data_IF_003968644591
#
_entry.id   IF_003968644591
#
_cell.length_a   1.000
_cell.length_b   1.000
_cell.length_c   1.000
_cell.angle_alpha   90.00
_cell.angle_beta   90.00
_cell.angle_gamma   90.00
#
_symmetry.space_group_name_H-M   'P 1'
#
loop_
_entity.id
_entity.type
_entity.pdbx_description
1 polymer ?
#
# COMPACT_ATOMS: atom_id res chain seq x y z
N UNK A 1 10.61 -3.92 -6.65
CA UNK A 1 9.63 -2.24 -7.35
C UNK A 1 8.44 -2.62 -7.51
N UNK A 2 7.60 -1.84 -7.07
CA UNK A 2 5.84 -1.66 -6.63
C UNK A 2 5.37 -0.68 -7.83
N UNK A 3 6.00 -0.19 -8.56
CA UNK A 3 5.63 1.24 -9.50
C UNK A 3 5.03 2.56 -9.59
N UNK A 4 4.96 2.85 -7.88
CA UNK A 4 4.60 3.58 -7.04
C UNK A 4 6.03 4.47 -6.39
N UNK A 5 7.06 4.12 -6.20
CA UNK A 5 8.42 5.17 -6.04
C UNK A 5 8.46 6.25 -6.54
N UNK A 6 9.16 6.69 -5.62
CA UNK A 6 9.16 8.51 -6.22
C UNK A 6 10.95 8.74 -6.07
N UNK A 7 10.82 9.90 -6.09
CA UNK A 7 13.19 9.98 -5.74
C UNK A 7 13.04 10.29 -3.99
N UNK A 8 11.55 10.13 -3.24
CA UNK A 8 12.15 10.30 -1.69
C UNK A 8 11.77 8.90 -1.20
N UNK A 9 11.48 7.77 -2.25
CA UNK A 9 11.29 6.22 -1.66
C UNK A 9 12.42 5.61 -0.99
N UNK A 10 11.93 4.73 0.13
CA UNK A 10 12.95 3.64 0.60
C UNK A 10 13.31 2.62 -0.23
N UNK A 11 13.93 1.89 -0.18
CA UNK A 11 14.14 0.64 -0.84
C UNK A 11 14.24 -0.80 -0.47
N UNK A 12 13.16 -1.32 -0.56
CA UNK A 12 12.87 -2.17 0.66
C UNK A 12 13.40 -3.61 -0.47
N UNK A 13 13.95 -3.99 -0.01
CA UNK A 13 14.65 -5.83 -0.17
C UNK A 13 14.19 -7.00 0.63
N UNK A 14 14.32 -7.78 -0.22
CA UNK A 14 13.67 -9.11 0.45
C UNK A 14 14.85 -10.22 0.09
N UNK A 15 15.50 -10.56 0.84
CA UNK A 15 16.20 -12.05 0.82
C UNK A 15 15.45 -13.26 0.91
N UNK A 16 15.81 -13.68 -0.66
CA UNK A 16 14.68 -14.84 -0.83
C UNK A 16 15.77 -16.30 -0.88
N UNK A 17 15.86 -17.02 -0.07
CA UNK A 17 16.71 -18.12 0.16
C UNK A 17 16.09 -19.48 0.37
N UNK A 18 16.62 -20.50 -0.84
CA UNK A 18 15.89 -21.77 -0.84
C UNK A 18 15.70 -23.04 0.07
N UNK A 19 16.29 -22.34 1.47
CA UNK A 19 15.91 -23.23 2.92
C UNK A 19 15.94 -22.36 3.44
N UNK A 20 15.16 -23.03 4.65
CA UNK A 20 14.57 -21.72 5.85
C UNK A 20 15.56 -21.46 6.76
N UNK A 21 15.13 -20.26 6.72
CA UNK A 21 16.64 -19.64 7.74
C UNK A 21 16.70 -19.53 9.26
N UNK A 22 15.37 -20.38 9.78
CA UNK A 22 15.42 -20.68 10.80
C UNK A 22 14.75 -19.50 11.74
N UNK A 23 15.78 -18.67 13.00
CA UNK A 23 15.79 -17.76 13.36
C UNK A 23 16.23 -16.31 12.57
N UNK A 24 14.91 -15.83 11.69
CA UNK A 24 15.26 -14.43 10.98
C UNK A 24 16.48 -13.63 11.33
N UNK A 25 16.11 -13.43 12.61
CA UNK A 25 17.20 -12.27 13.71
C UNK A 25 18.28 -13.16 13.53
N UNK A 26 18.69 -13.99 14.03
CA UNK A 26 20.04 -14.72 13.72
C UNK A 26 20.48 -14.58 12.26
N UNK A 27 19.48 -14.91 11.37
CA UNK A 27 20.27 -15.04 9.92
C UNK A 27 20.90 -13.21 9.80
N UNK A 28 19.90 -12.65 9.84
CA UNK A 28 19.98 -11.14 9.74
C UNK A 28 21.19 -10.38 10.05
N UNK A 29 21.48 -11.06 11.40
CA UNK A 29 22.87 -10.33 12.09
C UNK A 29 23.85 -11.07 11.82
N UNK A 30 24.07 -12.01 10.58
CA UNK A 30 25.16 -12.98 10.17
C UNK A 30 25.25 -11.75 8.62
N UNK A 31 24.13 -11.74 8.17
CA UNK A 31 23.79 -10.91 7.42
C UNK A 31 24.33 -9.31 7.21
N UNK A 32 24.07 -9.08 8.78
CA UNK A 32 24.89 -7.68 8.81
C UNK A 32 26.06 -7.25 9.12
N UNK A 33 26.94 -8.40 9.51
CA UNK A 33 28.34 -8.74 9.69
C UNK A 33 29.10 -8.91 8.39
N UNK A 34 28.48 -9.44 7.57
CA UNK A 34 28.91 -9.63 6.17
C UNK A 34 28.86 -8.24 5.15
N UNK A 35 27.77 -7.48 5.31
CA UNK A 35 27.52 -6.28 4.81
C UNK A 35 28.71 -5.11 5.23
N UNK A 36 28.93 -5.09 6.63
CA UNK A 36 29.91 -4.27 7.21
C UNK A 36 31.64 -4.60 6.46
N UNK A 37 31.53 -5.96 6.54
CA UNK A 37 33.10 -6.06 5.85
C UNK A 37 33.36 -6.33 4.20
N UNK A 38 31.87 -6.20 3.68
CA UNK A 38 32.09 -6.34 2.02
C UNK A 38 31.48 -4.74 1.25
N UNK A 39 30.87 -4.13 2.08
CA UNK A 39 30.16 -2.92 1.33
C UNK A 39 30.24 -1.49 2.32
N UNK A 40 30.96 -1.91 3.19
CA UNK A 40 31.59 -1.06 4.14
C UNK A 40 31.63 0.60 3.25
N UNK A 41 32.48 0.32 1.99
CA UNK A 41 32.80 1.90 1.49
C UNK A 41 31.77 2.86 1.32
N UNK A 42 30.83 2.31 0.54
CA UNK A 42 29.42 2.71 0.26
C UNK A 42 28.03 2.88 0.99
N UNK A 43 27.67 1.83 2.04
CA UNK A 43 27.17 1.55 3.32
C UNK A 43 27.74 2.50 3.96
N UNK A 44 26.55 2.79 5.31
CA UNK A 44 27.16 4.05 6.08
C UNK A 44 26.69 3.16 7.17
N UNK A 45 28.10 3.02 7.72
CA UNK A 45 28.44 2.44 8.87
C UNK A 45 27.49 1.99 9.76
N UNK A 46 26.02 2.51 9.77
CA UNK A 46 24.89 2.22 10.30
C UNK A 46 24.12 0.99 10.54
N UNK A 47 24.84 -0.03 10.26
CA UNK A 47 23.81 -1.15 9.48
C UNK A 47 22.70 -1.37 11.23
N UNK A 48 21.40 -1.14 11.47
CA UNK A 48 20.82 -1.49 12.29
C UNK A 48 19.86 -2.18 12.30
N UNK A 49 19.71 -3.26 13.00
CA UNK A 49 19.24 -4.60 12.69
C UNK A 49 17.95 -3.99 14.04
N UNK A 50 16.91 -4.06 13.73
CA UNK A 50 15.15 -3.86 13.91
C UNK A 50 14.22 -5.20 13.97
N UNK A 51 14.27 -5.43 15.71
CA UNK A 51 13.97 -7.06 15.77
C UNK A 51 12.44 -6.51 15.95
N UNK A 52 11.60 -6.90 14.89
CA UNK A 52 10.28 -6.77 14.44
C UNK A 52 9.46 -8.36 14.55
N UNK A 53 8.05 -8.05 14.18
CA UNK A 53 7.45 -9.02 13.37
C UNK A 53 7.76 -9.71 12.41
N UNK A 54 7.98 -9.09 11.39
CA UNK A 54 9.38 -8.75 10.12
C UNK A 54 10.63 -8.14 10.54
N UNK A 55 11.53 -9.14 10.96
CA UNK A 55 12.53 -8.45 11.05
C UNK A 55 13.33 -8.26 9.85
N UNK A 56 13.98 -6.56 10.14
CA UNK A 56 14.82 -5.75 9.27
C UNK A 56 16.56 -5.14 9.28
N UNK A 57 17.27 -5.11 8.50
CA UNK A 57 18.26 -4.35 8.43
C UNK A 57 17.81 -3.18 8.06
N UNK A 58 18.24 -1.82 8.58
CA UNK A 58 18.07 -0.84 8.38
C UNK A 58 19.26 -0.33 7.98
N UNK A 59 19.46 0.48 6.74
CA UNK A 59 20.67 0.61 6.16
C UNK A 59 20.59 1.69 4.99
N UNK A 60 21.44 2.93 5.09
CA UNK A 60 21.90 4.25 3.72
C UNK A 60 22.94 3.77 3.25
N UNK A 61 22.17 3.95 1.59
CA UNK A 61 23.10 4.20 0.62
C UNK A 61 23.76 5.58 0.38
N UNK A 62 25.22 5.79 0.85
CA UNK A 62 26.00 7.14 1.02
C UNK A 62 25.84 7.74 -0.77
N UNK A 63 26.41 6.67 -1.80
CA UNK A 63 25.82 7.22 -3.41
C UNK A 63 24.90 6.93 -3.81
N UNK A 64 24.05 6.30 -3.44
CA UNK A 64 22.71 6.38 -4.40
C UNK A 64 21.58 7.46 -3.01
N UNK A 65 22.20 7.80 -2.36
CA UNK A 65 21.13 8.51 -0.92
C UNK A 65 20.18 8.10 -0.76
N UNK A 66 19.67 6.99 -0.21
CA UNK A 66 18.66 5.86 -0.23
C UNK A 66 18.69 5.14 1.14
N UNK A 67 17.44 5.48 1.58
CA UNK A 67 17.31 4.79 2.69
C UNK A 67 16.91 2.81 2.27
N UNK A 68 17.49 2.15 3.20
CA UNK A 68 17.36 0.21 2.30
C UNK A 68 16.90 -0.09 3.82
N UNK A 69 15.80 -0.85 3.88
CA UNK A 69 15.07 -1.74 4.31
C UNK A 69 15.26 -3.22 3.71
N UNK A 70 16.09 -3.93 4.45
CA UNK A 70 16.44 -5.58 3.85
C UNK A 70 15.83 -6.58 4.98
N UNK A 71 14.73 -7.38 4.24
CA UNK A 71 13.90 -8.28 5.12
C UNK A 71 14.60 -9.61 4.18
N UNK A 72 13.95 -10.56 5.15
CA UNK A 72 14.11 -12.15 4.73
C UNK A 72 12.81 -12.66 4.79
N UNK A 73 13.15 -13.89 4.00
CA UNK A 73 11.91 -15.11 3.64
C UNK A 73 10.54 -14.27 3.53
N UNK A 74 10.25 -13.55 3.43
CA UNK A 74 9.09 -12.10 3.12
C UNK A 74 8.50 -12.23 1.96
N UNK A 75 8.50 -13.48 1.55
CA UNK A 75 7.35 -13.78 0.58
C UNK A 75 5.94 -13.30 0.65
N UNK A 76 5.52 -12.32 1.07
CA UNK A 76 4.12 -12.04 1.24
C UNK A 76 4.23 -10.81 0.64
N UNK A 77 5.44 -9.94 0.97
CA UNK A 77 5.67 -8.06 0.60
C UNK A 77 5.96 -8.34 -0.52
N UNK A 78 6.62 -9.95 -1.51
CA UNK A 78 7.10 -9.93 -3.20
C UNK A 78 5.68 -10.07 -3.64
N UNK A 79 5.14 -10.71 -3.32
CA UNK A 79 3.19 -10.85 -3.48
C UNK A 79 2.77 -9.10 -3.87
N UNK A 80 3.29 -8.99 -2.70
CA UNK A 80 2.39 -7.44 -2.75
C UNK A 80 2.49 -6.68 -3.71
N UNK A 81 4.08 -6.09 -3.80
CA UNK A 81 5.27 -5.81 -4.75
C UNK A 81 4.63 -5.79 -6.67
N UNK A 82 4.20 -7.58 -6.45
CA UNK A 82 3.91 -7.80 -7.34
C UNK A 82 2.66 -7.57 -8.08
N UNK A 83 1.92 -8.01 -7.25
CA UNK A 83 0.59 -7.42 -7.51
C UNK A 83 0.27 -5.69 -7.98
N UNK A 84 0.67 -5.38 -7.02
CA UNK A 84 0.94 -3.71 -6.89
C UNK A 84 1.65 -3.13 -8.44
N UNK A 85 2.86 -3.76 -8.45
CA UNK A 85 2.97 -3.75 -9.95
C UNK A 85 2.46 -3.69 -11.25
N UNK A 86 1.53 -4.76 -11.18
CA UNK A 86 0.90 -4.80 -12.59
C UNK A 86 -0.08 -4.17 -12.07
N UNK A 87 -1.11 -3.89 -11.11
CA UNK A 87 -1.83 -2.56 -11.32
C UNK A 87 -1.46 -1.43 -11.80
N UNK A 88 -0.15 -0.58 -11.64
CA UNK A 88 0.30 0.31 -11.73
C UNK A 88 0.61 0.74 -13.55
N UNK A 89 0.88 -0.90 -14.35
CA UNK A 89 1.08 -0.81 -15.35
C UNK A 89 -0.45 -1.27 -16.35
N UNK A 90 -1.96 -0.90 -15.76
CA UNK A 90 -2.77 -1.67 -16.25
C UNK A 90 -3.65 -0.14 -17.29
N UNK A 91 -3.48 0.84 -16.63
CA UNK A 91 -4.05 2.04 -16.71
C UNK A 91 -3.12 3.26 -16.08
N UNK A 92 -2.76 4.28 -17.30
CA UNK A 92 -1.88 5.48 -17.02
C UNK A 92 -1.90 6.22 -15.88
N UNK A 93 -3.37 6.35 -16.06
CA UNK A 93 -3.79 7.40 -14.53
C UNK A 93 -3.49 6.68 -13.34
N UNK A 94 -3.75 5.13 -13.16
CA UNK A 94 -3.23 4.71 -11.71
C UNK A 94 -1.83 5.53 -11.51
N UNK A 95 -0.96 5.45 -11.67
CA UNK A 95 0.96 5.77 -11.26
C UNK A 95 0.58 6.97 -10.40
N UNK A 96 0.20 8.39 -11.57
CA UNK A 96 -0.34 9.11 -11.00
C UNK A 96 -0.74 9.63 -10.24
N UNK A 97 -2.20 8.94 -9.87
CA UNK A 97 -3.23 9.21 -9.11
C UNK A 97 -2.17 8.44 -7.52
N UNK A 98 -2.05 7.48 -7.91
CA UNK A 98 -1.37 6.91 -6.18
C UNK A 98 -0.33 8.36 -5.97
N UNK A 99 0.43 8.07 -6.68
CA UNK A 99 0.96 9.45 -6.36
C UNK A 99 0.94 10.91 -5.64
N UNK A 100 -0.35 11.44 -6.22
CA UNK A 100 -0.12 12.81 -5.89
C UNK A 100 -1.08 12.67 -4.61
N UNK A 101 -1.90 11.49 -4.27
CA UNK A 101 -2.53 11.01 -3.43
C UNK A 101 -1.99 10.99 -1.87
N UNK A 102 -0.66 10.15 -2.46
CA UNK A 102 0.52 10.03 -1.31
C UNK A 102 0.87 10.72 -0.80
N UNK A 103 1.47 12.20 -1.98
CA UNK A 103 2.26 13.20 -1.31
C UNK A 103 1.29 14.20 -0.83
N UNK A 104 -0.04 14.33 -1.05
CA UNK A 104 -0.86 15.00 -0.18
C UNK A 104 -1.06 14.60 0.94
N UNK A 105 -1.24 13.27 0.78
CA UNK A 105 -1.59 12.37 2.85
C UNK A 105 -0.12 12.80 3.59
N UNK A 106 1.12 12.67 2.76
CA UNK A 106 2.17 13.11 3.48
C UNK A 106 2.42 14.21 4.36
N UNK A 107 1.78 15.16 3.29
CA UNK A 107 2.07 16.51 3.69
C UNK A 107 0.73 17.17 4.56
N UNK A 108 -0.90 16.09 4.72
CA UNK A 108 -1.93 16.39 5.69
C UNK A 108 -0.97 15.70 7.28
N UNK A 109 -0.21 15.06 7.29
CA UNK A 109 0.41 14.57 8.65
C UNK A 109 -0.88 13.48 8.26
N UNK A 110 -1.27 12.42 7.38
CA UNK A 110 -1.85 10.93 7.71
C UNK A 110 -2.07 9.93 6.57
N UNK A 111 -0.31 9.87 6.47
CA UNK A 111 0.57 8.57 6.20
C UNK A 111 1.67 8.91 6.22
N UNK A 112 1.07 7.85 8.08
CA UNK A 112 2.53 7.05 9.04
C UNK A 112 1.36 6.34 9.91
N UNK A 113 2.03 5.31 9.42
CA UNK A 113 1.52 4.04 10.70
C UNK A 113 1.60 3.56 11.96
N UNK A 114 3.30 4.50 12.12
CA UNK A 114 3.62 5.00 13.80
C UNK A 114 3.04 5.13 14.40
N UNK A 115 2.28 6.55 13.83
CA UNK A 115 1.12 7.55 14.39
C UNK A 115 -0.08 7.24 14.35
N UNK A 116 -0.25 5.86 14.39
CA UNK A 116 -1.96 5.72 14.10
C UNK A 116 -2.88 6.31 13.04
N UNK A 117 -2.07 6.37 11.27
CA UNK A 117 -2.84 6.91 10.37
C UNK A 117 -2.68 6.10 9.37
N UNK A 118 -2.95 6.48 8.39
CA UNK A 118 -2.87 5.26 6.79
C UNK A 118 -1.48 5.34 6.85
N UNK A 119 -1.14 4.00 6.56
CA UNK A 119 0.13 3.27 6.04
C UNK A 119 0.68 3.58 4.55
N UNK A 120 0.94 4.00 3.59
CA UNK A 120 1.39 4.15 2.39
C UNK A 120 1.05 2.84 1.57
N UNK A 121 0.85 1.55 2.11
CA UNK A 121 0.39 0.78 1.51
C UNK A 121 -1.36 0.44 1.34
N UNK A 122 -1.66 0.41 2.92
CA UNK A 122 -2.81 0.27 2.90
C UNK A 122 -3.74 2.20 2.17
N UNK A 123 -3.05 3.10 1.75
CA UNK A 123 -3.46 3.91 0.95
C UNK A 123 -3.70 3.58 -0.19
N UNK A 124 -2.70 3.25 -1.18
CA UNK A 124 -2.57 2.43 -2.14
C UNK A 124 -3.52 1.46 -2.54
N UNK A 125 -4.05 0.62 -1.55
CA UNK A 125 -4.73 -0.46 -2.05
C UNK A 125 -6.12 0.22 -1.92
N UNK A 126 -6.69 1.20 -1.39
CA UNK A 126 -8.04 2.18 -0.74
C UNK A 126 -8.03 3.07 -2.35
N UNK A 127 -6.76 3.41 -3.06
CA UNK A 127 -6.79 3.60 -4.11
C UNK A 127 -7.25 2.69 -5.49
N UNK A 128 -6.90 1.58 -5.41
CA UNK A 128 -7.18 1.03 -6.12
C UNK A 128 -8.85 0.27 -6.14
N UNK A 129 -8.89 0.22 -4.88
CA UNK A 129 -10.35 -0.16 -4.76
C UNK A 129 -10.82 0.74 -5.17
N UNK A 130 -10.85 1.95 -4.81
CA UNK A 130 -11.87 2.97 -5.33
C UNK A 130 -11.63 2.77 -7.16
N UNK A 131 -10.56 2.70 -7.57
CA UNK A 131 -10.29 2.66 -8.98
C UNK A 131 -11.47 1.57 -9.88
N UNK A 132 -11.39 0.40 -8.65
CA UNK A 132 -12.12 -0.58 -9.16
C UNK A 132 -13.86 -1.01 -8.92
N UNK A 133 -14.35 0.09 -7.77
CA UNK A 133 -15.38 -0.04 -7.74
C UNK A 133 -16.48 1.22 -7.10
N UNK A 134 -15.48 2.11 -6.93
CA UNK A 134 -15.73 3.63 -6.62
C UNK A 134 -16.12 4.55 -7.91
N UNK A 135 -15.54 3.72 -9.41
CA UNK A 135 -16.02 4.00 -10.75
C UNK A 135 -16.59 3.93 -11.72
N UNK A 136 -17.25 4.57 -12.29
CA UNK A 136 -18.15 4.22 -13.66
C UNK A 136 -18.10 4.52 -14.83
N UNK A 137 -17.81 3.64 -15.34
CA UNK A 137 -17.21 2.23 -15.88
C UNK A 137 -16.11 2.09 -14.96
N UNK A 138 -15.28 0.73 -14.50
CA UNK A 138 -14.35 0.79 -13.67
C UNK A 138 -13.55 0.82 -14.75
N UNK A 139 -12.69 1.17 -13.33
CA UNK A 139 -10.94 1.64 -14.07
C UNK A 139 -9.74 0.12 -14.47
N UNK A 140 -9.89 -0.08 -12.90
CA UNK A 140 -9.65 -1.18 -12.59
C UNK A 140 -9.70 -2.51 -12.46
N UNK A 141 -9.71 -3.74 -13.17
CA UNK A 141 -10.55 -5.35 -12.65
C UNK A 141 -10.12 -5.57 -10.87
N UNK A 142 -10.43 -6.80 -11.00
CA UNK A 142 -10.14 -7.37 -9.58
C UNK A 142 -8.98 -8.26 -9.99
N UNK A 143 -7.44 -8.47 -10.12
CA UNK A 143 -6.58 -9.45 -10.76
C UNK A 143 -6.41 -10.65 -10.10
N UNK A 144 -7.01 -10.49 -8.85
CA UNK A 144 -6.96 -11.65 -8.10
C UNK A 144 -8.00 -12.37 -8.47
N UNK A 145 -9.37 -12.18 -9.49
CA UNK A 145 -10.85 -12.73 -9.69
C UNK A 145 -9.72 -13.32 -10.88
N UNK A 146 -9.43 -12.57 -11.90
CA UNK A 146 -8.95 -12.81 -13.38
C UNK A 146 -7.74 -13.27 -13.94
N UNK A 147 -6.70 -13.57 -12.88
CA UNK A 147 -5.86 -14.05 -12.51
C UNK A 147 -5.66 -15.13 -11.68
N UNK A 148 -6.14 -16.14 -11.23
CA UNK A 148 -6.40 -16.66 -9.59
C UNK A 148 -5.28 -17.60 -9.44
N UNK A 149 -4.80 -18.08 -10.30
CA UNK A 149 -3.24 -19.09 -10.53
C UNK A 149 -2.07 -17.98 -9.75
N UNK A 150 -2.08 -16.56 -10.68
CA UNK A 150 -1.03 -15.62 -10.57
C UNK A 150 -1.28 -14.67 -9.26
N UNK A 151 -2.18 -14.86 -8.58
CA UNK A 151 -2.47 -13.56 -7.23
C UNK A 151 -3.17 -14.13 -6.19
N UNK A 152 -2.86 -15.40 -5.98
CA UNK A 152 -3.17 -15.78 -4.69
C UNK A 152 -2.02 -16.33 -3.45
N UNK A 153 -2.53 -16.19 -2.52
CA UNK A 153 -1.49 -16.42 -1.31
C UNK A 153 -0.31 -17.50 -1.06
N UNK A 154 -0.41 -18.83 -1.43
CA UNK A 154 0.09 -19.66 -2.27
C UNK A 154 1.20 -19.81 -3.14
N UNK A 155 1.25 -18.54 -4.06
CA UNK A 155 1.73 -18.68 -5.44
C UNK A 155 3.32 -18.63 -5.21
N UNK A 156 4.00 -19.37 -6.24
CA UNK A 156 5.59 -19.40 -5.90
C UNK A 156 6.30 -18.10 -6.34
N UNK A 157 6.54 -17.63 -5.53
CA UNK A 157 7.18 -16.30 -5.24
C UNK A 157 8.84 -16.68 -6.56
N UNK A 158 9.75 -17.65 -6.32
CA UNK A 158 10.45 -17.89 -7.73
C UNK A 158 10.17 -18.01 -8.53
N UNK A 159 8.66 -18.11 -9.11
CA UNK A 159 8.44 -17.73 -10.60
C UNK A 159 7.72 -16.43 -10.91
N UNK A 160 7.63 -15.62 -9.45
CA UNK A 160 6.94 -14.34 -10.21
C UNK A 160 7.97 -13.91 -11.02
N UNK A 161 7.74 -12.89 -12.13
CA UNK A 161 8.59 -12.65 -13.18
C UNK A 161 7.68 -10.95 -13.58
N UNK A 162 8.51 -10.35 -12.96
CA UNK A 162 7.66 -8.72 -13.37
C UNK A 162 8.09 -7.89 -14.41
N UNK A 163 8.58 -8.79 -15.38
CA UNK A 163 8.63 -8.25 -16.92
C UNK A 163 7.67 -9.36 -17.64
N UNK A 164 7.29 -10.43 -17.47
CA UNK A 164 6.46 -11.24 -17.93
C UNK A 164 4.45 -10.59 -18.89
N UNK A 165 4.03 -10.67 -19.73
CA UNK A 165 2.94 -10.32 -20.19
C UNK A 165 2.16 -9.93 -18.73
N UNK A 166 1.77 -9.02 -18.80
CA UNK A 166 0.87 -8.44 -18.10
C UNK A 166 -0.73 -8.40 -18.19
N UNK A 167 -1.20 -8.49 -17.59
CA UNK A 167 -2.66 -8.65 -17.57
C UNK A 167 -3.17 -7.70 -18.24
N UNK A 168 -4.04 -7.97 -19.58
CA UNK A 168 -4.62 -7.01 -20.90
C UNK A 168 -5.94 -7.00 -19.81
N UNK A 169 -6.12 -5.56 -19.47
CA UNK A 169 -7.65 -4.78 -19.20
C UNK A 169 -7.13 -3.50 -20.25
N UNK A 170 -8.77 -3.21 -20.74
CA UNK A 170 -9.38 -1.73 -21.15
C UNK A 170 -10.43 -1.38 -20.45
N UNK A 171 -9.80 -0.19 -20.03
CA UNK A 171 -11.39 0.41 -19.14
C UNK A 171 -11.80 1.44 -20.48
N UNK A 172 -13.49 1.30 -20.40
CA UNK A 172 -14.55 2.57 -20.81
C UNK A 172 -14.59 3.65 -20.52
N UNK A 173 -14.00 3.96 -19.18
CA UNK A 173 -13.89 4.91 -18.11
C UNK A 173 -13.09 5.90 -18.71
N UNK A 174 -14.33 7.47 -19.35
CA UNK A 174 -13.17 8.39 -19.88
C UNK A 174 -12.87 9.62 -18.99
N UNK A 175 -12.93 9.59 -17.48
CA UNK A 175 -12.54 10.34 -16.56
C UNK A 175 -11.26 10.63 -16.53
N UNK A 176 -10.89 12.13 -16.65
CA UNK A 176 -9.71 12.72 -16.06
C UNK A 176 -9.03 12.44 -14.97
N UNK A 177 -7.73 12.34 -14.96
CA UNK A 177 -6.88 12.52 -13.55
C UNK A 177 -7.70 13.47 -12.49
N UNK A 178 -8.12 14.36 -13.04
CA UNK A 178 -8.57 15.39 -12.08
C UNK A 178 -9.80 14.64 -11.75
N UNK A 179 -10.89 14.44 -12.41
CA UNK A 179 -11.56 13.85 -12.07
C UNK A 179 -11.98 12.96 -10.95
N UNK A 180 -10.96 11.98 -11.21
CA UNK A 180 -10.65 11.13 -10.60
C UNK A 180 -10.40 11.20 -8.90
N UNK A 181 -9.02 12.31 -8.62
CA UNK A 181 -8.50 12.55 -7.97
C UNK A 181 -9.92 13.39 -7.00
N UNK A 182 -11.05 14.02 -7.60
CA UNK A 182 -11.94 14.45 -6.65
C UNK A 182 -13.34 13.55 -6.43
N UNK A 183 -13.25 12.47 -7.34
CA UNK A 183 -13.97 11.15 -7.22
C UNK A 183 -13.33 10.40 -5.81
N UNK A 184 -12.11 10.16 -5.97
CA UNK A 184 -11.30 9.55 -4.68
C UNK A 184 -11.59 10.23 -3.00
N UNK A 185 -11.87 11.47 -3.03
CA UNK A 185 -11.89 12.15 -1.87
C UNK A 185 -13.78 11.77 -1.63
N UNK A 186 -14.59 12.23 -2.70
CA UNK A 186 -16.19 11.96 -2.99
C UNK A 186 -16.39 10.66 -1.95
N UNK A 187 -15.77 9.87 -2.93
CA UNK A 187 -16.28 7.92 -2.31
C UNK A 187 -15.70 7.91 -1.19
N UNK A 188 -15.16 8.22 -0.28
CA UNK A 188 -14.52 7.66 1.22
C UNK A 188 -14.77 8.94 1.59
N UNK A 189 -15.83 9.99 1.45
CA UNK A 189 -16.58 10.79 2.27
C UNK A 189 -17.91 10.41 2.42
N UNK A 190 -18.79 9.87 0.96
CA UNK A 190 -19.81 9.79 0.87
C UNK A 190 -20.49 8.82 0.87
N UNK A 191 -19.76 7.07 -0.01
CA UNK A 191 -20.31 6.60 -0.67
C UNK A 191 -19.44 5.20 0.53
N UNK A 192 -18.45 5.66 0.64
CA UNK A 192 -17.72 4.47 1.36
C UNK A 192 -18.24 4.72 3.10
N UNK A 193 -19.19 3.18 3.67
CA UNK A 193 -18.98 3.16 5.18
C UNK A 193 -18.00 2.64 5.83
N UNK A 194 -17.20 3.31 6.69
CA UNK A 194 -16.00 2.80 7.29
C UNK A 194 -16.56 2.17 8.35
N UNK A 195 -18.05 2.18 8.83
CA UNK A 195 -18.67 0.94 9.99
C UNK A 195 -19.23 -0.13 9.67
N UNK A 196 -19.21 -0.21 8.43
CA UNK A 196 -19.76 -1.85 7.80
C UNK A 196 -18.70 -2.10 6.60
N UNK A 197 -18.21 -1.46 5.69
CA UNK A 197 -17.40 -1.65 4.96
C UNK A 197 -15.66 -1.97 5.51
N UNK A 198 -15.49 -3.22 4.82
CA UNK A 198 -14.00 -3.39 4.34
C UNK A 198 -13.80 -3.52 2.70
N UNK A 199 -12.95 -2.73 2.27
CA UNK A 199 -12.67 -2.49 0.94
C UNK A 199 -11.43 -3.97 0.48
N UNK A 200 -12.01 -4.17 -0.28
CA UNK A 200 -11.23 -5.39 -1.01
C UNK A 200 -10.57 -4.96 -2.21
N UNK A 201 -9.31 -5.30 -2.76
CA UNK A 201 -8.83 -5.30 -4.10
C UNK A 201 -9.23 -6.59 -4.63
N UNK A 202 -9.02 -7.74 -3.89
CA UNK A 202 -8.99 -9.25 -4.15
C UNK A 202 -10.28 -9.24 -5.03
N UNK A 203 -11.67 -8.76 -4.10
CA UNK A 203 -12.87 -9.04 -4.68
C UNK A 203 -13.44 -8.17 -5.62
N UNK A 204 -12.29 -7.10 -5.60
CA UNK A 204 -12.64 -5.88 -6.42
C UNK A 204 -14.23 -4.80 -5.69
N UNK A 205 -14.23 -5.29 -4.48
CA UNK A 205 -15.65 -4.47 -4.11
C UNK A 205 -15.61 -4.30 -2.33
N UNK A 206 -16.40 -3.83 -1.87
CA UNK A 206 -16.78 -3.43 -0.69
C UNK A 206 -17.00 -4.98 -0.55
N UNK A 207 -16.63 -5.54 0.95
CA UNK A 207 -16.87 -6.67 1.85
C UNK A 207 -17.38 -6.19 3.28
N UNK A 208 -18.23 -6.89 3.88
CA UNK A 208 -19.05 -6.65 5.39
C UNK A 208 -17.38 -7.15 6.35
N UNK A 209 -17.47 -5.76 6.84
CA UNK A 209 -16.61 -6.11 8.18
C UNK A 209 -17.03 -7.17 9.25
N UNK A 210 -17.88 -7.56 9.14
CA UNK A 210 -18.56 -8.52 9.81
C UNK A 210 -17.98 -10.24 9.22
N UNK A 211 -17.72 -9.96 8.19
CA UNK A 211 -17.98 -11.23 7.26
C UNK A 211 -16.42 -11.93 7.40
N UNK A 212 -15.38 -10.35 7.39
CA UNK A 212 -13.61 -10.89 8.17
C UNK A 212 -13.73 -11.20 8.99
N UNK A 213 -14.28 -10.81 10.24
CA UNK A 213 -14.14 -10.68 11.27
C UNK A 213 -14.53 -12.60 11.79
N UNK A 214 -15.67 -12.79 11.06
CA UNK A 214 -16.32 -14.35 11.31
C UNK A 214 -14.74 -15.40 10.74
N UNK A 215 -14.38 -14.62 9.96
CA UNK A 215 -13.65 -15.80 8.83
C UNK A 215 -12.41 -15.51 9.39
N UNK A 216 -12.17 -14.45 10.18
CA UNK A 216 -10.71 -14.55 10.77
C UNK A 216 -10.70 -15.76 12.38
N UNK A 217 -12.19 -15.68 12.87
CA UNK A 217 -12.54 -16.59 13.54
C UNK A 217 -12.09 -17.98 13.37
N UNK A 218 -12.79 -17.88 12.52
CA UNK A 218 -12.76 -19.39 11.71
C UNK A 218 -11.63 -20.46 11.07
N UNK A 219 -10.61 -19.07 11.10
CA UNK A 219 -9.52 -19.23 10.46
C UNK A 219 -8.10 -19.29 11.67
N UNK A 220 -9.22 -19.49 12.80
CA UNK A 220 -7.65 -18.87 13.71
C UNK A 220 -6.93 -17.71 13.95
N UNK A 221 -7.33 -16.86 13.05
CA UNK A 221 -6.28 -15.54 12.87
C UNK A 221 -7.13 -14.49 14.13
N UNK A 222 -5.96 -13.27 14.26
CA UNK A 222 -6.54 -12.58 14.71
C UNK A 222 -8.17 -11.56 14.86
N UNK A 223 -9.06 -11.63 15.21
CA UNK A 223 -10.41 -11.06 14.91
C UNK A 223 -10.55 -9.89 15.02
N UNK A 224 -9.71 -9.28 16.61
CA UNK A 224 -9.87 -8.41 17.02
C UNK A 224 -9.12 -7.05 16.09
N UNK A 225 -8.19 -7.35 14.70
CA UNK A 225 -7.98 -6.59 13.55
C UNK A 225 -9.24 -5.69 12.93
N UNK A 226 -10.02 -6.04 13.25
CA UNK A 226 -11.39 -5.50 12.50
C UNK A 226 -12.24 -4.57 13.05
N UNK A 227 -11.63 -4.03 14.32
CA UNK A 227 -12.44 -3.57 15.14
C UNK A 227 -11.38 -1.86 14.83
N UNK A 228 -10.54 -1.81 13.89
CA UNK A 228 -10.10 -0.77 13.57
C UNK A 228 -10.81 0.31 12.50
N UNK A 229 -10.64 1.76 12.57
CA UNK A 229 -11.43 2.63 11.72
C UNK A 229 -11.83 2.69 10.29
N UNK A 230 -10.68 2.07 9.76
CA UNK A 230 -10.12 1.46 8.25
C UNK A 230 -10.19 0.28 8.05
N UNK A 231 -11.33 -0.53 7.41
CA UNK A 231 -10.94 -1.56 7.26
C UNK A 231 -10.37 -1.92 5.65
N UNK A 232 -9.04 -2.45 5.19
CA UNK A 232 -8.86 -2.79 4.25
C UNK A 232 -8.36 -4.21 3.65
N UNK A 233 -9.06 -5.00 3.83
CA UNK A 233 -8.44 -6.50 3.25
C UNK A 233 -7.01 -6.87 2.46
N UNK A 234 -6.23 -7.24 3.23
CA UNK A 234 -4.75 -7.40 2.55
C UNK A 234 -5.27 -8.36 1.51
N UNK A 235 -4.88 -8.35 0.15
CA UNK A 235 -5.25 -9.42 -0.69
C UNK A 235 -5.10 -10.85 -0.56
N UNK A 236 -3.78 -11.34 0.21
CA UNK A 236 -3.14 -12.48 0.09
C UNK A 236 -3.43 -13.75 1.53
N UNK A 237 -2.96 -12.78 2.85
CA UNK A 237 -3.35 -12.80 3.58
C UNK A 237 -4.62 -12.98 4.72
N UNK A 238 -5.20 -12.26 4.00
CA UNK A 238 -6.81 -11.61 4.29
C UNK A 238 -6.85 -10.61 5.85
N UNK A 239 -5.70 -10.36 6.30
CA UNK A 239 -5.50 -9.34 7.14
C UNK A 239 -6.42 -8.14 6.86
N UNK A 240 -6.23 -7.19 8.01
CA UNK A 240 -6.37 -6.10 7.74
C UNK A 240 -5.19 -4.67 7.51
N UNK A 241 -5.32 -4.63 6.23
CA UNK A 241 -4.04 -3.54 6.25
C UNK A 241 -3.90 -2.12 7.12
N UNK A 242 -5.15 -1.76 7.45
CA UNK A 242 -5.81 -0.24 8.23
C UNK A 242 -5.66 -0.73 9.90
N UNK A 243 -5.25 -2.00 10.64
CA UNK A 243 -5.44 -2.47 11.72
C UNK A 243 -4.75 -1.56 12.60
N UNK A 244 -3.65 -0.50 12.38
CA UNK A 244 -3.26 0.68 12.85
C UNK A 244 -4.43 1.53 13.41
N UNK A 245 -4.86 1.69 12.68
CA UNK A 245 -6.14 3.20 12.78
C UNK A 245 -7.15 2.52 13.88
N UNK A 246 -6.62 2.89 15.27
CA UNK A 246 -7.87 1.95 16.16
C UNK A 246 -7.99 3.78 16.90
N UNK A 247 -7.24 4.39 16.72
CA UNK A 247 -7.55 5.76 17.65
C UNK A 247 -8.64 6.40 16.73
N UNK A 248 -9.46 6.80 17.91
CA UNK A 248 -10.49 8.13 17.28
C UNK A 248 -10.05 9.16 16.33
N UNK A 249 -9.36 9.97 17.74
CA UNK A 249 -8.38 11.07 17.17
C UNK A 249 -8.12 11.06 15.61
N UNK A 250 -6.83 10.15 15.50
CA UNK A 250 -6.58 9.47 14.29
C UNK A 250 -7.68 9.61 13.15
N UNK A 251 -8.40 9.21 13.16
CA UNK A 251 -9.56 8.50 12.81
C UNK A 251 -10.32 10.17 11.84
N UNK A 252 -10.91 10.70 13.13
CA UNK A 252 -11.40 12.09 12.96
C UNK A 252 -10.40 12.90 11.98
N UNK A 253 -8.91 12.82 12.11
CA UNK A 253 -8.00 13.57 11.54
C UNK A 253 -8.23 13.01 10.08
N UNK A 254 -8.38 11.65 9.53
CA UNK A 254 -8.19 11.48 8.53
C UNK A 254 -9.23 12.33 7.67
N UNK A 255 -10.66 11.41 8.15
CA UNK A 255 -11.60 11.85 7.48
C UNK A 255 -12.17 13.73 7.50
N UNK A 256 -11.27 14.34 8.51
CA UNK A 256 -11.62 15.96 8.29
C UNK A 256 -10.63 16.57 6.97
N UNK A 257 -8.96 15.55 7.31
CA UNK A 257 -8.63 15.94 5.80
C UNK A 257 -9.04 15.43 4.17
N UNK A 258 -9.75 14.44 4.44
CA UNK A 258 -10.85 14.18 3.27
C UNK A 258 -11.51 15.24 2.90
N UNK A 259 -12.62 15.14 3.64
CA UNK A 259 -13.56 16.69 3.63
C UNK A 259 -12.92 17.87 3.61
N UNK A 260 -11.72 18.05 3.56
CA UNK A 260 -11.33 19.16 2.99
C UNK A 260 -10.36 19.35 1.70
N UNK A 261 -10.26 18.44 1.42
CA UNK A 261 -9.32 17.97 0.34
C UNK A 261 -10.58 18.46 -0.82
N UNK A 262 -11.41 17.16 -0.42
CA UNK A 262 -12.59 17.32 -1.30
C UNK A 262 -13.44 18.92 -1.89
N UNK A 263 -13.56 19.59 -0.60
CA UNK A 263 -14.07 20.61 -0.90
C UNK A 263 -13.03 21.99 -1.78
N UNK A 264 -12.08 21.61 -1.06
CA UNK A 264 -10.95 22.10 -1.64
C UNK A 264 -10.90 22.25 -3.34
N UNK A 265 -10.98 20.79 -3.68
CA UNK A 265 -10.84 20.92 -5.26
C UNK A 265 -12.28 21.00 -5.99
N UNK A 266 -13.19 20.68 -5.51
CA UNK A 266 -14.80 21.29 -5.78
C UNK A 266 -15.03 22.36 -6.11
N UNK A 267 -14.12 23.20 -5.04
CA UNK A 267 -14.46 24.68 -5.75
C UNK A 267 -13.27 25.65 -6.53
N UNK A 268 -11.70 25.05 -5.98
CA UNK A 268 -11.09 25.50 -6.66
C UNK A 268 -10.62 25.42 -8.63
N UNK A 269 -11.17 23.37 -8.00
CA UNK A 269 -10.77 22.61 -9.64
C UNK A 269 -8.83 22.82 -10.18
N UNK A 270 -8.21 23.04 -8.86
CA UNK A 270 -6.78 23.18 -8.85
C UNK A 270 -6.66 22.23 -8.12
N UNK A 271 -5.17 21.77 -8.74
CA UNK A 271 -4.63 20.45 -7.93
C UNK A 271 -3.25 21.05 -6.61
N UNK A 272 -3.34 21.96 -7.44
CA UNK A 272 -1.62 22.80 -7.11
C UNK A 272 -2.48 23.32 -5.65
N UNK A 273 -3.74 23.25 -5.03
CA UNK A 273 -4.18 24.07 -3.87
C UNK A 273 -3.96 22.53 -2.59
N UNK A 274 -4.31 21.37 -3.23
CA UNK A 274 -4.04 20.37 -2.28
C UNK A 274 -2.42 20.52 -1.50
N UNK A 275 -1.61 21.22 -2.48
CA UNK A 275 0.21 21.33 -2.37
C UNK A 275 0.17 22.43 -1.34
N UNK A 276 -0.92 23.28 -1.22
CA UNK A 276 -0.65 24.75 -0.77
C UNK A 276 0.22 25.72 -1.76
N UNK A 277 0.12 25.51 -3.16
CA UNK A 277 0.60 25.93 -4.04
C UNK A 277 -0.22 27.02 -4.30
N UNK A 278 -1.41 27.18 -4.23
CA UNK A 278 -2.28 28.68 -4.62
C UNK A 278 -2.04 29.70 -3.97
N UNK A 279 -1.25 30.80 -4.72
CA UNK A 279 -1.66 31.64 -4.01
C UNK A 279 -2.84 32.54 -4.36
N UNK A 280 -3.41 33.36 -3.29
CA UNK A 280 -4.75 33.65 -3.69
C UNK A 280 -4.34 35.12 -4.42
N UNK A 281 -5.06 35.15 -5.72
CA UNK A 281 -5.25 36.28 -6.80
C UNK A 281 -6.54 36.60 -6.32
#
# INVERSE_FOLDING_TARGET
MNGFGTRSSDMDICLITKHDVGDEVSFLAQVRRLLKRKCGSFLNNDIELIPAKVPILKMYDDIGQIEIDLSCANGQAVRNSHLLFCYSQLDWRVRPLVINIKTWAKNAGINDAKYSTISSYTLTLMIIHFLQHGTRPSILPSLSQLHPQMFHGNSNIFKLNFFNDLPKFASRNEQSLGELLVGFFRYYNQDFNFMVDCGSVRCGKAISINECYNLSKQQRTNPGQWNAYICMEEPFDRSNSGRAIIKRPQFDKILSSFQRAQRLMENTKCIQCLFGGCEKH
#
